data_IF_589347792817
#
_entry.id   IF_589347792817
#
_cell.length_a   1.000
_cell.length_b   1.000
_cell.length_c   1.000
_cell.angle_alpha   90.00
_cell.angle_beta   90.00
_cell.angle_gamma   90.00
#
_symmetry.space_group_name_H-M   'P 1'
#
loop_
_entity.id
_entity.type
_entity.pdbx_description
1 polymer ?
#
# COMPACT_ATOMS: atom_id res chain seq x y z
N UNK A 1 -26.07 12.47 -27.42
CA UNK A 1 -25.96 12.84 -26.14
C UNK A 1 -24.24 12.51 -25.68
N UNK A 2 -23.54 13.72 -25.76
CA UNK A 2 -22.14 13.13 -25.35
C UNK A 2 -21.69 12.37 -24.05
N UNK A 3 -21.86 11.18 -23.61
CA UNK A 3 -21.08 10.64 -22.31
C UNK A 3 -19.77 11.47 -22.10
N UNK A 4 -19.72 11.85 -21.17
CA UNK A 4 -18.29 11.89 -20.62
C UNK A 4 -17.43 11.05 -19.91
N UNK A 5 -16.30 10.79 -20.35
CA UNK A 5 -15.73 9.68 -19.62
C UNK A 5 -15.28 10.37 -18.47
N UNK A 6 -15.53 9.51 -17.27
CA UNK A 6 -14.66 10.20 -16.33
C UNK A 6 -13.49 9.89 -15.71
N UNK A 7 -12.68 10.31 -16.76
CA UNK A 7 -10.63 9.63 -16.15
C UNK A 7 -11.15 9.96 -14.51
N UNK A 8 -11.10 8.45 -14.01
CA UNK A 8 -10.10 8.23 -13.08
C UNK A 8 -8.98 8.73 -12.79
N UNK A 9 -7.77 9.13 -12.89
CA UNK A 9 -6.35 9.38 -13.37
C UNK A 9 -5.81 9.46 -12.03
N UNK A 10 -5.78 7.82 -11.85
CA UNK A 10 -4.90 7.33 -10.71
C UNK A 10 -3.48 7.69 -11.24
N UNK A 11 -3.17 8.25 -10.43
CA UNK A 11 -2.37 9.61 -10.29
C UNK A 11 -0.67 8.28 -10.03
N UNK A 12 -0.12 7.87 -11.43
CA UNK A 12 0.79 7.11 -11.06
C UNK A 12 1.94 7.83 -10.45
N UNK A 13 1.96 8.32 -9.15
CA UNK A 13 3.40 8.78 -8.47
C UNK A 13 4.90 7.64 -8.62
N UNK A 14 5.22 8.09 -9.83
CA UNK A 14 6.76 7.93 -9.54
C UNK A 14 7.92 8.18 -9.16
N UNK A 15 8.50 6.99 -8.26
CA UNK A 15 9.43 7.21 -7.35
C UNK A 15 10.70 7.54 -8.01
N UNK A 16 11.07 9.04 -7.77
CA UNK A 16 12.59 9.23 -8.36
C UNK A 16 13.84 9.01 -7.19
N UNK A 17 14.45 7.91 -6.85
CA UNK A 17 15.18 7.98 -5.78
C UNK A 17 17.02 8.58 -7.03
N UNK A 18 16.96 9.83 -6.77
CA UNK A 18 18.36 10.10 -7.06
C UNK A 18 19.76 9.85 -6.37
N UNK A 19 20.52 8.68 -6.70
CA UNK A 19 21.33 8.13 -6.58
C UNK A 19 22.83 9.25 -6.98
N UNK A 20 23.50 9.88 -5.82
CA UNK A 20 24.58 10.29 -6.80
C UNK A 20 25.77 9.98 -6.86
N UNK A 21 26.05 9.43 -7.76
CA UNK A 21 27.78 9.16 -8.47
C UNK A 21 28.68 10.36 -7.67
N UNK A 22 29.69 9.75 -7.44
CA UNK A 22 31.30 9.59 -7.23
C UNK A 22 32.44 8.61 -7.66
N UNK A 23 32.23 8.42 -8.44
CA UNK A 23 33.37 7.57 -8.94
C UNK A 23 34.74 7.98 -8.16
N UNK A 24 35.42 7.03 -7.97
CA UNK A 24 37.39 7.27 -7.46
C UNK A 24 37.58 5.66 -8.09
N UNK A 25 38.34 5.46 -9.07
CA UNK A 25 39.31 4.46 -9.90
C UNK A 25 40.30 4.51 -8.39
N UNK A 26 40.48 3.49 -8.28
CA UNK A 26 42.46 2.46 -7.68
C UNK A 26 42.26 1.20 -7.91
N UNK A 27 42.54 0.56 -9.37
CA UNK A 27 43.11 -0.82 -9.84
C UNK A 27 44.16 -1.19 -8.89
N UNK A 28 44.53 -2.14 -8.07
CA UNK A 28 46.13 -2.77 -8.03
C UNK A 28 45.24 -4.42 -7.84
N UNK A 29 45.76 -5.00 -9.05
CA UNK A 29 45.69 -6.58 -9.07
C UNK A 29 46.76 -6.51 -7.54
N UNK A 30 46.55 -8.11 -7.01
CA UNK A 30 47.34 -8.75 -6.37
C UNK A 30 46.79 -10.07 -6.02
N UNK A 31 48.11 -11.43 -6.57
CA UNK A 31 47.72 -12.80 -7.03
C UNK A 31 47.56 -13.93 -6.11
N UNK A 32 46.88 -15.19 -6.40
CA UNK A 32 47.12 -16.21 -5.76
C UNK A 32 47.46 -16.48 -4.50
N UNK A 33 46.94 -16.69 -3.58
CA UNK A 33 47.57 -18.05 -3.02
C UNK A 33 46.41 -19.21 -2.45
N UNK A 34 46.26 -20.06 -3.16
CA UNK A 34 45.48 -21.39 -3.06
C UNK A 34 46.07 -21.93 -1.55
N UNK A 35 44.93 -21.94 -0.95
CA UNK A 35 45.01 -22.78 0.67
C UNK A 35 42.99 -23.03 0.79
N UNK A 36 43.15 -24.18 0.37
CA UNK A 36 42.11 -25.02 0.62
C UNK A 36 41.78 -24.82 2.64
N UNK A 37 41.07 -23.54 3.22
CA UNK A 37 40.78 -24.23 4.49
C UNK A 37 39.41 -24.50 4.44
N UNK A 38 39.33 -26.02 5.55
CA UNK A 38 37.87 -26.21 5.22
C UNK A 38 36.88 -24.98 5.72
N UNK A 39 36.09 -25.27 5.29
CA UNK A 39 34.79 -24.50 5.52
C UNK A 39 34.43 -25.41 6.96
N UNK A 40 34.28 -24.94 7.80
CA UNK A 40 33.85 -24.52 9.08
C UNK A 40 32.73 -23.99 8.78
N UNK A 41 31.46 -24.52 8.98
CA UNK A 41 30.09 -24.07 9.15
C UNK A 41 30.10 -23.07 10.21
N UNK A 42 30.28 -21.35 9.76
CA UNK A 42 29.89 -20.19 10.29
C UNK A 42 28.65 -20.40 11.13
N UNK A 43 28.58 -20.91 12.16
CA UNK A 43 27.08 -20.57 12.83
C UNK A 43 26.08 -18.97 12.56
N UNK A 44 25.59 -19.38 11.44
CA UNK A 44 24.53 -18.03 10.92
C UNK A 44 24.28 -17.33 12.30
N UNK A 45 24.50 -16.16 12.98
CA UNK A 45 24.35 -15.45 13.84
C UNK A 45 22.99 -15.19 13.48
N UNK A 46 21.68 -15.20 14.60
CA UNK A 46 20.29 -15.13 14.31
C UNK A 46 20.37 -13.65 15.48
N UNK A 47 19.59 -12.50 14.81
CA UNK A 47 19.21 -11.33 15.65
C UNK A 47 18.28 -10.99 15.86
N UNK A 48 17.61 -11.49 17.23
CA UNK A 48 16.33 -11.32 17.87
C UNK A 48 16.03 -9.15 17.82
N UNK A 49 14.68 -9.17 17.83
CA UNK A 49 14.43 -7.58 18.81
C UNK A 49 13.40 -8.20 19.38
N UNK A 50 13.92 -6.78 20.37
CA UNK A 50 12.51 -6.43 21.40
C UNK A 50 12.58 -4.98 21.45
N UNK A 51 11.42 -4.41 21.51
CA UNK A 51 11.60 -3.29 22.10
C UNK A 51 10.41 -2.63 22.78
N UNK A 52 10.47 -1.95 23.63
CA UNK A 52 9.36 -1.11 24.95
C UNK A 52 8.21 -0.75 23.80
N UNK A 53 6.90 -0.65 24.53
CA UNK A 53 5.54 -0.43 23.87
C UNK A 53 5.57 1.10 23.99
N UNK A 54 6.29 1.90 24.92
CA UNK A 54 6.27 3.33 24.85
C UNK A 54 7.92 4.02 24.83
N UNK A 55 8.38 5.24 24.52
CA UNK A 55 9.45 5.75 24.55
C UNK A 55 9.10 7.25 25.07
N UNK A 56 9.67 8.02 26.11
CA UNK A 56 9.58 8.83 26.84
C UNK A 56 10.29 9.54 26.70
N UNK A 57 10.64 10.98 26.62
CA UNK A 57 11.81 11.75 26.32
C UNK A 57 10.85 13.14 25.38
N UNK A 58 11.20 14.31 27.33
CA UNK A 58 10.86 15.62 27.11
C UNK A 58 12.38 16.15 26.27
N UNK A 59 11.99 17.04 25.44
CA UNK A 59 13.20 18.08 24.38
C UNK A 59 12.52 19.71 24.77
N UNK A 60 13.57 20.18 23.90
CA UNK A 60 13.56 21.70 23.88
C UNK A 60 12.41 22.27 22.58
N UNK A 61 12.96 21.17 21.65
CA UNK A 61 12.27 21.52 19.70
C UNK A 61 11.22 20.20 19.72
N UNK A 62 11.63 19.40 20.32
CA UNK A 62 11.11 17.63 20.15
C UNK A 62 10.48 17.23 21.08
N UNK A 63 9.49 16.31 21.54
CA UNK A 63 9.23 15.88 22.41
C UNK A 63 8.63 14.08 21.95
N UNK A 64 8.87 13.42 22.98
CA UNK A 64 8.54 12.17 22.20
C UNK A 64 7.58 11.58 23.69
N UNK A 65 6.26 11.26 22.82
CA UNK A 65 5.39 10.22 24.27
C UNK A 65 4.95 9.77 23.10
N UNK A 66 5.97 8.67 22.89
CA UNK A 66 5.68 7.48 21.25
C UNK A 66 4.89 6.76 22.20
N UNK A 67 4.10 5.90 21.24
CA UNK A 67 3.85 4.41 21.67
C UNK A 67 4.42 4.00 20.53
N UNK A 68 5.43 2.39 20.69
CA UNK A 68 5.95 1.66 19.95
C UNK A 68 4.84 0.43 19.81
N UNK A 69 4.41 0.60 18.43
CA UNK A 69 4.02 -0.65 18.15
C UNK A 69 4.82 -1.76 17.15
N UNK A 70 4.66 -2.94 17.64
CA UNK A 70 5.70 -4.23 16.96
C UNK A 70 4.10 -5.30 16.72
N UNK A 71 3.74 -5.11 15.77
CA UNK A 71 2.50 -5.62 15.18
C UNK A 71 3.25 -6.94 14.68
N UNK A 72 3.58 -8.32 15.41
CA UNK A 72 4.31 -9.74 14.97
C UNK A 72 4.56 -10.60 15.74
N UNK A 73 4.09 -11.83 15.49
CA UNK A 73 4.42 -13.01 15.69
C UNK A 73 5.76 -13.66 15.34
N UNK A 74 6.85 -13.06 15.19
CA UNK A 74 8.17 -13.42 14.65
C UNK A 74 9.05 -12.08 15.95
N UNK A 75 10.29 -12.38 16.23
CA UNK A 75 11.12 -11.64 16.24
C UNK A 75 12.37 -11.36 15.61
N UNK A 76 12.66 -11.59 14.57
CA UNK A 76 13.74 -11.86 13.97
C UNK A 76 13.37 -11.61 12.37
N UNK A 77 13.62 -10.63 11.65
CA UNK A 77 13.68 -10.13 10.36
C UNK A 77 14.68 -10.68 9.90
N UNK A 78 14.75 -11.23 8.36
CA UNK A 78 15.62 -12.09 7.67
C UNK A 78 15.97 -10.64 6.40
N UNK A 79 17.20 -10.71 5.91
CA UNK A 79 16.78 -10.01 4.56
C UNK A 79 15.84 -10.68 3.33
N UNK A 80 15.89 -10.46 2.44
CA UNK A 80 14.79 -10.95 1.74
C UNK A 80 14.57 -10.21 -0.08
N UNK A 81 14.05 -10.49 -0.55
CA UNK A 81 13.77 -9.89 -1.94
C UNK A 81 12.43 -9.82 -2.40
N UNK A 82 11.75 -8.94 -2.80
CA UNK A 82 9.91 -8.86 -3.77
C UNK A 82 10.69 -8.65 -5.14
N UNK A 83 9.80 -9.95 -5.68
CA UNK A 83 9.47 -10.13 -7.03
C UNK A 83 8.06 -9.81 -7.01
N UNK A 84 7.58 -8.47 -7.96
CA UNK A 84 6.77 -8.40 -8.70
C UNK A 84 5.64 -9.60 -9.43
N UNK A 85 4.52 -9.43 -8.83
CA UNK A 85 3.50 -11.00 -9.22
C UNK A 85 3.29 -10.12 -10.89
N UNK A 86 2.57 -11.50 -11.66
CA UNK A 86 2.26 -10.43 -12.94
C UNK A 86 1.09 -10.83 -13.41
N UNK A 87 -0.01 -9.84 -12.65
CA UNK A 87 -1.22 -9.98 -12.87
C UNK A 87 -1.89 -10.63 -14.93
N UNK A 88 -2.74 -11.73 -14.82
CA UNK A 88 -2.88 -12.12 -16.11
C UNK A 88 -4.61 -10.98 -16.64
N UNK A 89 -4.11 -9.94 -16.98
CA UNK A 89 -5.31 -8.85 -17.38
C UNK A 89 -6.11 -9.41 -18.29
N UNK A 90 -5.76 -10.20 -19.30
CA UNK A 90 -6.86 -10.79 -20.35
C UNK A 90 -7.65 -12.02 -19.56
N UNK A 91 -7.06 -12.20 -18.51
CA UNK A 91 -7.92 -13.48 -17.84
C UNK A 91 -8.75 -12.86 -16.93
N UNK A 92 -8.64 -11.59 -16.31
CA UNK A 92 -8.96 -11.37 -15.51
C UNK A 92 -10.29 -10.11 -15.81
N UNK A 93 -10.24 -10.00 -17.35
CA UNK A 93 -11.16 -9.04 -18.25
C UNK A 93 -12.27 -10.21 -18.42
N UNK A 94 -11.49 -11.87 -18.69
CA UNK A 94 -12.85 -12.67 -18.71
C UNK A 94 -13.95 -13.18 -17.72
N UNK A 95 -13.08 -13.10 -16.48
CA UNK A 95 -13.86 -12.96 -15.19
C UNK A 95 -15.43 -11.93 -15.39
N UNK A 96 -14.50 -10.85 -15.48
CA UNK A 96 -15.60 -9.54 -15.45
C UNK A 96 -16.52 -9.25 -16.68
N UNK A 97 -15.98 -9.62 -17.78
CA UNK A 97 -17.15 -9.20 -18.70
C UNK A 97 -17.68 -10.38 -19.56
N UNK A 98 -16.84 -11.34 -19.32
CA UNK A 98 -17.11 -13.07 -20.35
C UNK A 98 -15.97 -12.87 -21.68
N UNK A 99 -16.19 -14.33 -21.88
CA UNK A 99 -14.94 -14.85 -22.85
C UNK A 99 -15.32 -13.97 -23.66
N UNK A 100 -16.10 -13.57 -24.97
CA UNK A 100 -16.80 -13.08 -25.77
C UNK A 100 -16.36 -11.53 -26.07
N UNK A 101 -16.22 -11.08 -24.70
CA UNK A 101 -16.27 -9.27 -24.75
C UNK A 101 -14.48 -9.30 -25.71
N UNK A 102 -14.71 -7.94 -26.63
CA UNK A 102 -13.62 -7.61 -26.93
C UNK A 102 -13.70 -6.08 -27.48
N UNK A 103 -14.36 -5.26 -26.29
CA UNK A 103 -14.80 -3.94 -26.74
C UNK A 103 -13.40 -2.99 -25.93
N UNK A 104 -12.31 -3.08 -26.22
CA UNK A 104 -11.24 -2.29 -25.79
C UNK A 104 -11.04 -0.81 -26.68
N UNK A 105 -11.46 0.20 -25.57
CA UNK A 105 -11.37 1.52 -25.72
C UNK A 105 -10.14 2.43 -25.83
N UNK A 106 -9.23 1.50 -24.98
CA UNK A 106 -7.95 2.23 -25.02
C UNK A 106 -6.27 1.54 -24.66
N UNK A 107 -5.75 1.71 -25.48
CA UNK A 107 -4.53 1.64 -25.67
C UNK A 107 -3.39 2.32 -25.45
N UNK A 108 -2.20 1.91 -24.71
CA UNK A 108 -0.93 3.04 -25.03
C UNK A 108 0.07 1.94 -24.31
N UNK A 109 1.30 2.23 -25.03
CA UNK A 109 2.81 1.43 -24.99
C UNK A 109 3.55 2.39 -24.34
N UNK A 110 4.47 2.32 -23.49
CA UNK A 110 5.33 3.09 -22.86
C UNK A 110 6.14 2.47 -21.91
N UNK A 111 6.99 3.09 -21.31
CA UNK A 111 8.16 3.10 -20.22
C UNK A 111 7.11 3.81 -18.56
N UNK A 112 7.51 2.61 -17.52
CA UNK A 112 7.66 3.30 -16.12
C UNK A 112 9.07 4.13 -16.12
N UNK A 113 9.31 4.21 -15.45
CA UNK A 113 10.19 5.31 -14.64
C UNK A 113 11.93 4.45 -14.58
N UNK A 114 11.27 3.01 -14.05
CA UNK A 114 12.74 1.80 -13.80
C UNK A 114 12.77 1.29 -15.32
N UNK A 115 12.17 1.60 -16.71
CA UNK A 115 12.37 1.09 -18.00
C UNK A 115 12.03 -0.02 -18.29
N UNK A 116 10.99 -0.77 -17.37
CA UNK A 116 10.05 -1.63 -17.75
C UNK A 116 9.06 -1.34 -18.95
N UNK A 117 8.51 -2.05 -19.72
CA UNK A 117 7.61 -1.67 -20.84
C UNK A 117 6.35 -1.81 -19.72
N UNK A 118 5.46 -0.74 -20.09
CA UNK A 118 4.12 -0.72 -19.84
C UNK A 118 2.93 -0.62 -21.13
N UNK A 119 2.26 -1.31 -20.30
CA UNK A 119 0.99 -1.26 -22.14
C UNK A 119 -0.02 -1.33 -20.78
N UNK A 120 -0.96 -0.33 -21.04
CA UNK A 120 -2.12 0.30 -20.42
C UNK A 120 -3.23 -0.07 -21.39
N UNK A 121 -3.97 -0.89 -20.77
CA UNK A 121 -5.08 -1.25 -21.95
C UNK A 121 -6.46 -1.01 -20.96
N UNK A 122 -7.87 -0.56 -21.85
CA UNK A 122 -8.83 0.26 -21.13
C UNK A 122 -9.78 -1.17 -22.12
N UNK A 123 -10.43 -1.87 -20.87
CA UNK A 123 -11.63 -1.92 -21.57
C UNK A 123 -13.10 -1.60 -20.91
N UNK A 124 -14.33 -1.07 -21.62
CA UNK A 124 -15.26 -0.73 -20.91
C UNK A 124 -16.80 -1.03 -21.43
N UNK A 125 -17.60 -1.29 -20.45
CA UNK A 125 -19.06 -1.74 -20.94
C UNK A 125 -19.92 -0.18 -20.21
N UNK A 126 -20.71 0.04 -20.98
CA UNK A 126 -21.77 0.43 -19.85
C UNK A 126 -22.74 -0.07 -18.95
N UNK A 127 -22.79 -1.63 -18.79
CA UNK A 127 -23.74 -2.62 -17.56
C UNK A 127 -22.70 -3.52 -17.05
N UNK A 128 -21.21 -3.06 -17.53
CA UNK A 128 -20.37 -4.26 -16.72
C UNK A 128 -18.81 -3.07 -16.22
N UNK A 129 -19.26 -1.90 -16.07
CA UNK A 129 -18.32 -0.87 -15.97
C UNK A 129 -17.11 -0.76 -16.57
N UNK A 130 -15.69 -0.32 -16.03
CA UNK A 130 -14.81 -0.22 -16.48
C UNK A 130 -13.36 -1.31 -16.11
N UNK A 131 -12.55 -2.06 -16.84
CA UNK A 131 -11.28 -2.49 -16.19
C UNK A 131 -10.18 -1.56 -16.96
N UNK A 132 -9.14 -0.79 -16.14
CA UNK A 132 -7.68 -0.80 -16.87
C UNK A 132 -7.20 -1.52 -16.43
N UNK A 133 -6.10 -1.86 -17.43
CA UNK A 133 -4.94 -2.92 -16.84
C UNK A 133 -3.88 -2.12 -17.27
N UNK A 134 -2.61 -2.33 -16.60
CA UNK A 134 -1.40 -2.01 -16.39
C UNK A 134 -0.21 -3.02 -16.68
N UNK A 135 -0.23 -3.36 -17.33
CA UNK A 135 1.13 -4.69 -17.31
C UNK A 135 2.39 -4.27 -16.69
N UNK A 136 2.50 -5.17 -15.79
CA UNK A 136 3.82 -5.05 -14.78
C UNK A 136 3.39 -3.74 -13.61
N UNK A 137 2.22 -3.23 -13.47
CA UNK A 137 1.68 -2.46 -12.33
C UNK A 137 0.67 -2.95 -11.89
N UNK A 138 -0.58 -3.48 -12.26
CA UNK A 138 -1.83 -4.01 -11.56
C UNK A 138 -3.02 -3.36 -12.75
N UNK A 139 -3.93 -3.40 -11.76
CA UNK A 139 -5.52 -3.28 -12.49
C UNK A 139 -6.52 -2.62 -11.25
N UNK A 140 -7.58 -2.04 -12.17
CA UNK A 140 -8.36 -1.40 -11.49
C UNK A 140 -9.57 -1.56 -12.17
N UNK A 141 -10.60 -2.05 -11.79
CA UNK A 141 -11.87 -1.93 -12.09
C UNK A 141 -13.02 -1.50 -11.16
N UNK A 142 -13.72 -1.02 -12.08
CA UNK A 142 -14.55 -0.33 -11.42
C UNK A 142 -16.18 -0.52 -12.15
N UNK A 143 -17.01 -0.76 -10.82
CA UNK A 143 -18.92 -1.31 -11.87
C UNK A 143 -19.56 -0.52 -11.75
N UNK A 144 -20.68 -0.20 -12.43
CA UNK A 144 -21.62 0.83 -12.36
C UNK A 144 -21.92 0.64 -10.95
N UNK A 145 -22.45 0.11 -10.43
CA UNK A 145 -22.55 -0.11 -8.48
C UNK A 145 -22.01 0.80 -8.00
N UNK A 146 -20.01 0.40 -7.93
CA UNK A 146 -19.02 0.83 -7.16
C UNK A 146 -19.19 2.48 -7.70
N UNK A 147 -19.79 3.07 -8.92
CA UNK A 147 -20.33 4.48 -8.67
C UNK A 147 -21.01 4.94 -7.63
N UNK A 148 -21.80 4.53 -7.17
CA UNK A 148 -22.77 4.51 -6.66
C UNK A 148 -22.51 4.54 -4.85
N UNK A 149 -22.18 2.84 -5.17
CA UNK A 149 -20.99 2.73 -3.64
C UNK A 149 -19.83 3.66 -3.43
N UNK A 150 -19.26 4.34 -3.89
CA UNK A 150 -17.78 5.03 -3.88
C UNK A 150 -18.21 6.49 -3.41
N UNK A 151 -19.17 7.43 -3.44
CA UNK A 151 -20.34 7.79 -3.05
C UNK A 151 -20.51 8.36 -1.25
N UNK A 152 -21.17 6.76 -1.33
CA UNK A 152 -21.84 6.24 0.18
C UNK A 152 -20.64 6.28 1.19
N UNK A 153 -19.77 6.01 1.09
CA UNK A 153 -18.73 5.58 1.98
C UNK A 153 -17.15 5.94 1.66
N UNK A 154 -16.24 6.54 2.57
CA UNK A 154 -15.27 6.81 2.47
C UNK A 154 -14.21 5.61 3.06
N UNK A 155 -13.40 5.64 1.86
CA UNK A 155 -11.79 4.07 2.23
C UNK A 155 -11.36 4.88 4.14
N UNK A 156 -11.75 3.65 4.85
CA UNK A 156 -11.27 3.93 6.29
C UNK A 156 -10.32 3.90 6.32
N UNK A 157 -9.20 5.26 5.69
CA UNK A 157 -8.12 5.50 6.16
C UNK A 157 -7.95 5.89 7.98
N UNK A 158 -6.87 5.77 8.35
CA UNK A 158 -6.49 5.76 9.74
C UNK A 158 -6.92 7.67 10.08
N UNK A 159 -7.37 8.60 9.44
CA UNK A 159 -7.37 9.92 9.07
C UNK A 159 -9.20 10.10 9.73
N UNK A 160 -9.80 8.78 8.84
CA UNK A 160 -11.37 8.86 9.63
C UNK A 160 -11.90 7.77 10.19
N UNK A 161 -11.23 8.35 11.74
CA UNK A 161 -11.60 7.54 12.93
C UNK A 161 -13.43 6.93 12.70
N UNK A 162 -14.29 7.78 12.47
CA UNK A 162 -15.40 7.35 12.36
C UNK A 162 -16.33 6.87 11.06
N UNK A 163 -15.58 5.20 10.45
CA UNK A 163 -16.26 4.24 9.90
C UNK A 163 -17.93 3.67 10.29
N UNK A 164 -18.79 4.32 9.27
CA UNK A 164 -20.07 3.72 9.45
C UNK A 164 -20.22 2.27 9.42
N UNK A 165 -18.71 1.66 8.49
CA UNK A 165 -18.93 0.22 8.15
C UNK A 165 -18.42 -0.78 9.05
N UNK A 166 -19.29 -1.68 9.60
CA UNK A 166 -19.46 -2.60 10.29
C UNK A 166 -17.98 -3.44 10.27
N UNK A 167 -17.28 -3.77 10.86
CA UNK A 167 -16.22 -5.03 10.44
C UNK A 167 -16.64 -6.43 11.30
N UNK A 168 -17.68 -6.49 11.63
CA UNK A 168 -18.51 -7.97 12.32
C UNK A 168 -19.63 -8.21 11.88
N UNK A 169 -20.53 -7.59 11.37
CA UNK A 169 -21.61 -7.89 11.15
C UNK A 169 -21.62 -8.67 9.47
N UNK A 170 -22.83 -9.27 9.72
CA UNK A 170 -22.43 -10.33 8.20
C UNK A 170 -23.67 -10.26 7.33
N UNK A 171 -24.22 -10.37 6.64
CA UNK A 171 -25.49 -10.82 5.29
C UNK A 171 -26.07 -12.15 5.42
N UNK A 172 -27.28 -12.62 5.69
CA UNK A 172 -28.10 -13.63 5.52
C UNK A 172 -28.34 -14.09 4.35
N UNK A 173 -27.01 -15.38 3.84
CA UNK A 173 -27.09 -16.23 2.40
C UNK A 173 -26.03 -15.52 2.09
N UNK A 174 -24.76 -14.81 2.61
CA UNK A 174 -23.95 -13.81 2.47
C UNK A 174 -22.80 -14.05 3.35
N UNK A 175 -22.04 -14.67 3.25
CA UNK A 175 -20.81 -14.70 4.20
C UNK A 175 -19.83 -14.25 3.93
N UNK A 176 -18.91 -13.50 4.74
CA UNK A 176 -17.94 -12.84 4.50
C UNK A 176 -16.36 -13.84 3.87
N UNK A 177 -16.80 -15.20 4.17
CA UNK A 177 -15.96 -16.29 4.32
C UNK A 177 -16.11 -16.70 2.31
N UNK A 178 -17.48 -17.04 1.69
CA UNK A 178 -17.74 -16.84 0.65
C UNK A 178 -17.25 -15.90 -0.72
N UNK A 179 -17.29 -14.55 -0.16
CA UNK A 179 -16.67 -13.63 -0.69
C UNK A 179 -15.55 -13.66 -0.37
N UNK A 180 -14.72 -13.78 0.39
CA UNK A 180 -13.48 -14.11 0.52
C UNK A 180 -12.84 -14.89 -0.41
N UNK A 181 -12.81 -16.32 -0.48
CA UNK A 181 -12.72 -17.43 -1.67
C UNK A 181 -13.59 -17.10 -2.91
N UNK A 182 -14.43 -16.26 -3.07
CA UNK A 182 -14.80 -16.03 -4.80
C UNK A 182 -13.41 -14.89 -5.34
N UNK A 183 -12.96 -14.14 -4.25
CA UNK A 183 -12.12 -12.84 -4.26
C UNK A 183 -11.02 -13.81 -4.89
N UNK A 184 -10.56 -14.63 -4.14
CA UNK A 184 -9.31 -15.22 -4.03
C UNK A 184 -9.40 -16.77 -5.05
N UNK A 185 -10.59 -16.92 -5.39
CA UNK A 185 -10.20 -17.92 -6.97
C UNK A 185 -10.26 -17.44 -8.14
N UNK A 186 -10.65 -15.80 -7.92
CA UNK A 186 -10.38 -15.07 -9.27
C UNK A 186 -8.94 -14.54 -9.47
N UNK A 187 -8.97 -14.13 -8.08
CA UNK A 187 -7.03 -13.55 -8.29
C UNK A 187 -5.89 -14.40 -9.12
N UNK A 188 -6.06 -15.87 -7.97
CA UNK A 188 -5.03 -16.96 -7.68
C UNK A 188 -5.22 -17.22 -8.96
N UNK A 189 -6.10 -17.23 -9.98
CA UNK A 189 -6.43 -18.17 -11.19
C UNK A 189 -5.46 -16.61 -12.21
N UNK A 190 -5.95 -15.60 -11.97
CA UNK A 190 -5.07 -14.71 -13.09
C UNK A 190 -3.76 -14.57 -12.37
N UNK A 191 -3.03 -15.36 -11.41
CA UNK A 191 -1.92 -15.47 -11.14
C UNK A 191 -1.33 -14.31 -10.23
N UNK A 192 -2.47 -13.67 -8.93
CA UNK A 192 -2.13 -13.21 -7.92
C UNK A 192 -2.25 -13.91 -6.73
N UNK A 193 -1.17 -14.25 -5.67
CA UNK A 193 -1.50 -14.66 -4.63
C UNK A 193 -1.96 -14.20 -3.30
N UNK A 194 -3.38 -14.34 -2.80
CA UNK A 194 -4.33 -13.60 -2.21
C UNK A 194 -3.59 -13.35 -0.33
N UNK A 195 -3.29 -12.34 -0.16
CA UNK A 195 -3.25 -12.84 1.44
C UNK A 195 -4.19 -13.29 2.10
N UNK A 196 -3.71 -13.84 3.27
CA UNK A 196 -4.57 -14.64 3.92
C UNK A 196 -5.54 -13.29 5.58
N UNK A 197 -4.57 -12.09 5.54
CA UNK A 197 -4.63 -11.23 6.10
C UNK A 197 -5.34 -10.11 5.57
N UNK A 198 -6.68 -9.53 6.32
CA UNK A 198 -7.31 -8.91 5.38
C UNK A 198 -8.36 -7.78 6.79
N UNK A 199 -8.68 -6.44 6.68
CA UNK A 199 -9.84 -6.10 6.85
C UNK A 199 -11.19 -6.32 6.37
N UNK A 200 -12.15 -6.76 6.64
CA UNK A 200 -13.10 -6.71 5.50
C UNK A 200 -14.23 -5.55 6.51
N UNK A 201 -15.18 -4.95 5.66
CA UNK A 201 -15.89 -3.98 5.93
C UNK A 201 -17.16 -4.77 5.30
N UNK A 202 -18.53 -4.34 6.06
CA UNK A 202 -20.04 -4.68 5.57
C UNK A 202 -20.47 -3.52 5.10
N UNK A 203 -21.24 -3.30 4.19
CA UNK A 203 -22.04 -2.35 3.77
C UNK A 203 -22.91 -2.66 3.27
N UNK A 204 -24.47 -2.55 3.91
CA UNK A 204 -25.09 -2.48 3.93
C UNK A 204 -26.33 -1.53 2.91
N UNK A 205 -27.19 -1.80 1.85
CA UNK A 205 -27.72 -1.28 0.92
C UNK A 205 -28.23 -0.21 1.55
N UNK A 206 -28.86 -0.36 2.52
CA UNK A 206 -29.56 0.84 2.93
C UNK A 206 -28.52 2.44 3.64
N UNK A 207 -27.62 1.72 4.10
CA UNK A 207 -26.73 2.13 4.52
C UNK A 207 -26.06 3.08 3.37
N UNK A 208 -25.65 2.53 2.18
CA UNK A 208 -25.73 3.03 0.91
C UNK A 208 -25.97 4.12 0.20
N UNK A 209 -27.50 3.52 -0.10
CA UNK A 209 -28.61 4.28 -0.27
C UNK A 209 -28.77 5.66 0.21
N UNK A 210 -28.49 5.76 1.84
CA UNK A 210 -29.00 7.05 2.70
C UNK A 210 -27.67 7.94 2.46
N UNK A 211 -26.35 7.38 1.90
CA UNK A 211 -24.89 8.12 2.43
C UNK A 211 -24.93 8.66 0.49
N UNK A 212 -25.50 7.78 -0.36
CA UNK A 212 -25.24 7.95 -1.54
C UNK A 212 -24.92 9.77 -2.17
N UNK A 213 -24.00 10.14 -2.58
CA UNK A 213 -23.74 11.24 -2.88
C UNK A 213 -23.86 11.47 -4.72
N UNK A 214 -23.93 12.25 -5.17
CA UNK A 214 -23.46 12.27 -6.42
C UNK A 214 -23.32 14.04 -7.40
N UNK A 215 -22.05 14.13 -8.21
CA UNK A 215 -21.95 15.23 -8.21
C UNK A 215 -21.55 15.60 -9.89
N UNK A 216 -22.70 16.41 -10.43
CA UNK A 216 -21.89 16.91 -11.87
C UNK A 216 -20.23 17.09 -12.31
N UNK A 217 -20.02 17.04 -13.46
CA UNK A 217 -18.63 17.65 -14.01
C UNK A 217 -17.78 19.07 -13.08
N UNK A 218 -19.21 20.11 -12.42
CA UNK A 218 -18.83 20.95 -11.91
C UNK A 218 -18.72 21.10 -10.51
N UNK A 219 -18.99 19.78 -9.95
CA UNK A 219 -19.29 19.44 -8.53
C UNK A 219 -20.45 20.07 -7.74
N UNK A 220 -21.86 20.18 -8.77
CA UNK A 220 -23.46 20.13 -8.31
C UNK A 220 -23.87 19.08 -7.68
N UNK A 221 -24.62 18.65 -7.20
CA UNK A 221 -25.07 17.63 -7.03
C UNK A 221 -25.98 17.29 -7.97
N UNK A 222 -26.30 16.23 -8.67
CA UNK A 222 -27.08 15.72 -9.58
C UNK A 222 -27.99 14.39 -9.36
N UNK A 223 -28.73 15.07 -8.42
CA UNK A 223 -30.04 14.00 -8.05
C UNK A 223 -30.84 13.13 -9.24
N UNK A 224 -30.64 12.97 -10.83
CA UNK A 224 -31.14 12.50 -11.68
C UNK A 224 -29.72 11.44 -11.73
N UNK A 225 -28.43 11.26 -11.48
CA UNK A 225 -27.21 10.53 -11.60
C UNK A 225 -28.05 8.98 -10.27
N UNK A 226 -28.32 9.42 -9.20
CA UNK A 226 -28.36 8.56 -7.96
C UNK A 226 -29.69 7.37 -8.51
N UNK A 227 -28.68 5.99 -7.96
CA UNK A 227 -29.24 5.01 -7.73
C UNK A 227 -30.94 5.37 -6.94
N UNK A 228 -31.83 4.67 -7.52
CA UNK A 228 -33.13 4.75 -7.00
C UNK A 228 -34.08 3.60 -6.83
N UNK A 229 -33.30 1.79 -7.15
CA UNK A 229 -33.79 0.55 -7.05
C UNK A 229 -32.89 -0.25 -6.13
N UNK A 230 -32.24 0.57 -5.20
CA UNK A 230 -31.07 -0.06 -4.19
C UNK A 230 -32.14 -1.31 -3.49
N UNK A 231 -31.78 -2.61 -3.23
CA UNK A 231 -32.32 -3.33 -2.80
C UNK A 231 -30.75 -4.69 -1.96
N UNK A 232 -31.26 -5.55 -1.74
CA UNK A 232 -30.54 -6.60 -0.83
C UNK A 232 -29.14 -7.48 -2.00
N UNK A 233 -29.19 -7.13 -3.32
CA UNK A 233 -28.14 -7.61 -4.47
C UNK A 233 -27.06 -6.70 -4.03
N UNK A 234 -27.23 -5.14 -4.14
CA UNK A 234 -26.22 -4.55 -3.72
C UNK A 234 -25.62 -4.65 -2.30
N UNK A 235 -25.90 -5.24 -1.04
CA UNK A 235 -25.78 -5.46 0.04
C UNK A 235 -24.09 -5.67 -0.50
N UNK A 236 -22.75 -5.60 0.01
CA UNK A 236 -21.60 -5.57 -0.46
C UNK A 236 -20.59 -6.06 0.87
N UNK A 237 -19.33 -6.38 0.51
CA UNK A 237 -18.19 -6.66 1.28
C UNK A 237 -17.33 -5.36 0.83
N UNK A 238 -16.60 -4.61 1.47
CA UNK A 238 -15.19 -4.45 1.36
C UNK A 238 -14.31 -4.85 2.14
N UNK A 239 -13.42 -5.25 0.87
CA UNK A 239 -12.02 -6.32 1.70
C UNK A 239 -10.71 -5.32 1.02
N UNK A 240 -9.77 -5.00 2.57
CA UNK A 240 -8.65 -4.38 2.63
C UNK A 240 -7.29 -5.39 3.11
N UNK A 241 -6.61 -6.01 2.01
CA UNK A 241 -5.55 -6.93 2.40
C UNK A 241 -4.44 -6.14 2.92
N UNK A 242 -3.54 -7.53 3.59
CA UNK A 242 -2.90 -7.16 4.28
C UNK A 242 -1.60 -8.22 3.95
N UNK A 243 -0.30 -7.79 3.66
CA UNK A 243 0.77 -8.48 3.20
C UNK A 243 1.63 -8.62 4.62
N UNK A 244 2.44 -9.88 4.71
CA UNK A 244 3.47 -9.73 6.04
C UNK A 244 4.69 -10.33 5.37
N UNK A 245 6.22 -9.96 5.79
CA UNK A 245 7.03 -10.40 5.76
C UNK A 245 7.99 -10.68 7.19
N UNK A 246 8.65 -11.74 7.30
CA UNK A 246 9.07 -12.11 8.50
C UNK A 246 7.84 -11.74 10.13
N UNK A 247 6.91 -11.50 9.41
CA UNK A 247 5.50 -11.90 10.71
C UNK A 247 5.16 -9.90 10.86
N UNK A 248 5.75 -9.24 10.04
CA UNK A 248 5.50 -7.70 10.30
C UNK A 248 5.04 -7.31 8.87
N UNK A 249 3.58 -6.66 9.04
CA UNK A 249 3.19 -6.29 8.31
C UNK A 249 3.51 -5.26 7.00
N UNK A 250 3.60 -5.49 5.48
CA UNK A 250 4.18 -4.87 4.72
C UNK A 250 3.60 -3.45 4.45
N UNK A 251 4.86 -2.38 4.78
CA UNK A 251 3.76 -0.46 4.16
C UNK A 251 4.34 -0.47 2.74
N UNK A 252 3.60 -0.01 2.07
CA UNK A 252 3.39 0.54 0.43
C UNK A 252 2.71 2.04 0.58
N UNK A 253 4.57 2.36 0.56
CA UNK A 253 4.17 4.30 0.62
C UNK A 253 3.79 4.69 -0.87
N UNK A 254 2.54 6.09 -0.40
CA UNK A 254 2.18 6.69 -1.57
C UNK A 254 2.15 7.74 -1.46
N UNK A 255 2.72 8.48 -2.52
CA UNK A 255 3.20 10.37 -2.57
C UNK A 255 1.78 10.64 -2.76
N UNK A 256 0.72 12.03 -2.42
CA UNK A 256 -0.31 12.02 -2.81
C UNK A 256 0.97 13.31 -3.20
N UNK A 257 0.84 14.17 -4.49
CA UNK A 257 1.73 15.04 -5.42
C UNK A 257 0.96 16.19 -5.12
N UNK A 258 -0.01 16.40 -4.53
CA UNK A 258 -0.89 17.65 -4.23
C UNK A 258 -0.46 18.14 -2.90
N UNK A 259 -0.54 17.28 -2.30
CA UNK A 259 -0.52 18.05 -0.41
C UNK A 259 0.80 17.48 -0.11
N UNK A 260 1.29 16.94 -0.80
CA UNK A 260 3.18 16.26 -0.32
C UNK A 260 2.88 14.93 0.74
N UNK A 261 1.56 14.64 1.00
CA UNK A 261 1.27 13.81 1.82
C UNK A 261 1.92 12.32 1.42
N UNK A 262 2.60 11.59 2.60
CA UNK A 262 2.60 10.04 2.28
C UNK A 262 1.56 9.51 3.04
N UNK A 263 0.99 8.46 2.03
CA UNK A 263 -0.11 7.87 2.58
C UNK A 263 0.22 5.98 2.50
N UNK A 264 -0.24 5.31 3.37
CA UNK A 264 -0.37 3.94 3.26
C UNK A 264 -0.91 3.49 1.92
N UNK A 265 -0.62 3.47 0.80
CA UNK A 265 -1.34 2.35 -0.29
C UNK A 265 -1.49 0.54 0.38
N UNK A 266 -2.76 0.32 -0.29
CA UNK A 266 -3.36 -0.80 0.57
C UNK A 266 -2.87 -1.31 -1.42
N UNK A 267 -2.05 -2.40 -1.55
CA UNK A 267 -1.99 -2.56 -2.92
C UNK A 267 -2.80 -4.20 -3.81
N UNK A 268 -4.07 -4.14 -2.32
CA UNK A 268 -5.35 -5.11 -2.77
C UNK A 268 -6.37 -4.90 -1.92
N UNK A 269 -7.55 -4.35 -2.50
CA UNK A 269 -8.06 -4.56 -2.38
C UNK A 269 -9.41 -4.54 -3.05
N UNK A 270 -10.83 -4.60 -2.89
CA UNK A 270 -11.70 -5.22 -2.89
C UNK A 270 -13.03 -5.03 -3.15
N UNK A 271 -14.54 -4.68 -3.70
CA UNK A 271 -15.79 -4.72 -2.95
C UNK A 271 -16.39 -5.74 -3.67
N UNK A 272 -17.63 -6.63 -3.20
CA UNK A 272 -17.95 -7.81 -3.70
C UNK A 272 -19.86 -7.56 -3.19
N UNK A 273 -20.55 -7.57 -3.88
CA UNK A 273 -21.83 -7.85 -3.70
C UNK A 273 -22.14 -9.28 -3.78
N UNK A 274 -23.46 -9.83 -3.64
CA UNK A 274 -23.96 -11.02 -4.32
C UNK A 274 -24.09 -11.39 -6.02
N UNK A 275 -23.81 -10.11 -6.59
CA UNK A 275 -23.63 -10.02 -8.09
C UNK A 275 -22.34 -10.44 -8.40
N UNK A 276 -21.30 -9.56 -7.78
CA UNK A 276 -20.05 -9.95 -8.44
C UNK A 276 -18.89 -9.16 -7.54
N UNK A 277 -17.60 -9.04 -8.40
CA UNK A 277 -17.09 -7.88 -8.12
C UNK A 277 -17.27 -6.62 -8.65
N UNK A 278 -17.41 -5.42 -7.32
CA UNK A 278 -17.67 -3.79 -7.58
C UNK A 278 -16.35 -3.64 -7.84
N UNK A 279 -15.55 -3.34 -7.26
CA UNK A 279 -14.15 -2.91 -7.52
C UNK A 279 -13.11 -3.87 -7.15
N UNK A 280 -12.06 -3.68 -7.64
CA UNK A 280 -11.43 -4.35 -7.42
C UNK A 280 -9.39 -3.00 -7.81
N UNK A 281 -9.07 -3.36 -6.97
CA UNK A 281 -7.67 -2.88 -7.43
C UNK A 281 -6.65 -3.54 -6.66
N UNK A 282 -6.00 -3.63 -8.11
CA UNK A 282 -4.13 -4.83 -7.56
C UNK A 282 -3.41 -3.67 -7.38
N UNK A 283 -2.47 -3.39 -6.78
CA UNK A 283 -1.42 -2.67 -7.32
C UNK A 283 -0.19 -3.38 -6.83
N UNK A 284 0.72 -3.52 -7.39
CA UNK A 284 2.35 -4.00 -6.87
C UNK A 284 2.50 -5.21 -6.13
N UNK A 285 1.86 -6.48 -6.57
CA UNK A 285 1.70 -7.34 -5.58
C UNK A 285 2.97 -8.03 -5.45
N UNK A 286 3.13 -8.38 -4.58
CA UNK A 286 5.09 -8.97 -4.19
C UNK A 286 4.72 -10.38 -3.90
N UNK A 287 5.68 -11.26 -4.45
CA UNK A 287 5.83 -12.08 -3.77
C UNK A 287 7.69 -12.37 -3.03
N UNK A 288 7.52 -12.51 -1.95
CA UNK A 288 8.30 -12.35 -1.19
C UNK A 288 9.83 -13.42 -0.73
N UNK A 289 10.74 -13.61 -0.74
CA UNK A 289 11.74 -14.57 -0.91
C UNK A 289 12.72 -14.16 0.07
N UNK A 290 12.42 -14.86 1.57
CA UNK A 290 13.51 -14.94 2.91
C UNK A 290 14.97 -15.45 2.29
N UNK A 291 15.52 -14.63 3.01
CA UNK A 291 17.32 -15.29 2.63
C UNK A 291 17.36 -15.46 4.81
N UNK A 292 18.38 -16.36 3.98
CA UNK A 292 19.20 -17.11 5.74
C UNK A 292 19.38 -15.78 6.54
N UNK A 293 20.06 -14.90 6.28
CA UNK A 293 20.66 -13.78 6.46
C UNK A 293 19.93 -12.74 7.24
N UNK A 294 19.81 -13.12 8.89
CA UNK A 294 19.09 -12.11 9.77
C UNK A 294 19.68 -10.59 9.28
N UNK A 295 18.82 -9.88 9.74
CA UNK A 295 19.06 -8.35 10.57
C UNK A 295 19.28 -8.15 11.95
N UNK A 296 20.22 -7.39 12.35
CA UNK A 296 20.25 -6.59 12.97
C UNK A 296 19.68 -5.38 13.28
N UNK A 297 18.85 -5.71 14.63
CA UNK A 297 17.73 -3.87 14.23
C UNK A 297 18.23 -3.28 15.27
N UNK A 298 18.62 -1.78 15.31
CA UNK A 298 18.61 -0.82 16.09
C UNK A 298 17.96 -0.43 17.02
N UNK A 299 18.20 -0.25 18.56
CA UNK A 299 17.28 0.09 19.75
C UNK A 299 16.52 1.26 18.80
N UNK A 300 15.78 1.61 19.44
CA UNK A 300 14.47 2.88 19.13
C UNK A 300 15.18 3.81 19.37
N UNK A 301 15.86 3.85 20.67
CA UNK A 301 16.49 5.27 21.20
C UNK A 301 17.51 6.13 20.07
N UNK A 302 18.29 4.78 19.08
CA UNK A 302 18.91 5.46 17.82
C UNK A 302 18.24 6.30 17.02
N UNK A 303 16.66 5.43 16.63
CA UNK A 303 16.04 6.30 15.52
C UNK A 303 15.88 7.78 16.07
N UNK A 304 15.52 7.81 17.88
CA UNK A 304 15.20 9.03 18.29
C UNK A 304 16.17 10.01 18.43
N UNK A 305 17.45 9.59 18.60
CA UNK A 305 18.80 10.70 18.46
C UNK A 305 18.80 10.97 17.17
N UNK A 306 18.43 10.38 16.17
CA UNK A 306 18.75 11.52 14.88
C UNK A 306 17.45 11.86 14.96
N UNK A 307 16.35 12.01 15.18
CA UNK A 307 14.77 12.97 14.89
C UNK A 307 15.34 13.95 15.62
N UNK A 308 16.07 13.61 17.01
CA UNK A 308 16.27 15.13 17.83
C UNK A 308 17.22 15.76 17.49
N UNK A 309 18.71 15.51 16.61
CA UNK A 309 19.30 16.01 15.86
C UNK A 309 19.31 16.93 14.65
N UNK A 310 18.01 16.24 13.92
CA UNK A 310 17.09 17.15 12.79
C UNK A 310 16.31 18.20 13.22
N UNK A 311 15.60 17.76 14.17
CA UNK A 311 14.49 18.97 14.91
C UNK A 311 15.49 20.12 15.41
N UNK A 312 16.59 20.34 16.51
CA UNK A 312 17.42 20.63 17.04
C UNK A 312 17.74 21.53 16.11
N UNK A 313 17.67 21.09 14.56
CA UNK A 313 18.72 22.27 13.99
C UNK A 313 18.05 23.26 13.48
N UNK A 314 16.35 22.94 13.26
CA UNK A 314 15.77 23.77 12.23
C UNK A 314 15.41 25.00 13.63
N UNK A 315 15.84 25.83 12.71
CA UNK A 315 15.25 27.66 13.32
C UNK A 315 13.98 28.08 12.89
N UNK A 316 13.50 27.89 14.19
CA UNK A 316 11.61 28.46 14.10
C UNK A 316 11.10 28.10 15.57
N UNK A 317 10.26 28.69 15.61
CA UNK A 317 9.63 28.92 16.75
C UNK A 317 8.26 27.01 17.05
N UNK A 318 8.20 26.67 15.82
CA UNK A 318 7.65 25.39 16.09
C UNK A 318 8.28 24.12 16.72
N UNK A 319 7.30 23.31 17.53
CA UNK A 319 7.77 22.05 18.36
C UNK A 319 7.32 21.56 17.97
N UNK A 320 7.96 20.00 17.64
CA UNK A 320 7.50 18.50 17.11
C UNK A 320 7.34 17.48 18.48
N UNK A 321 6.17 16.27 18.22
CA UNK A 321 5.95 15.91 18.99
C UNK A 321 5.66 14.64 17.96
N UNK A 322 6.42 13.25 18.43
CA UNK A 322 6.29 12.15 17.93
C UNK A 322 5.42 11.22 18.69
N UNK A 323 4.15 11.06 18.57
CA UNK A 323 3.03 10.37 18.72
C UNK A 323 3.04 8.58 18.83
N UNK A 324 3.49 8.03 17.62
CA UNK A 324 3.66 6.52 17.66
C UNK A 324 4.90 6.38 16.49
N UNK A 325 5.26 5.43 16.90
CA UNK A 325 6.19 4.51 15.92
C UNK A 325 5.94 3.00 15.73
N UNK A 326 5.67 3.13 14.36
CA UNK A 326 5.34 1.17 14.09
C UNK A 326 6.38 0.93 13.19
N UNK A 327 6.84 -0.74 13.42
CA UNK A 327 7.63 -1.36 12.66
C UNK A 327 6.98 -2.02 11.76
N UNK A 328 7.51 -2.02 10.44
CA UNK A 328 6.60 -2.50 9.04
C UNK A 328 7.75 -3.19 8.27
N UNK A 329 7.38 -3.76 7.05
CA UNK A 329 8.95 -4.62 6.60
C UNK A 329 8.38 -3.44 5.28
N UNK A 330 9.22 -3.11 4.37
CA UNK A 330 9.02 -2.39 2.92
C UNK A 330 9.73 -2.97 1.78
N UNK A 331 9.12 -2.32 1.50
CA UNK A 331 9.98 -3.03 -0.58
C UNK A 331 10.94 -1.78 -0.69
N UNK A 332 11.97 -1.77 -0.82
CA UNK A 332 13.09 -0.96 -1.25
C UNK A 332 13.85 -1.41 -2.45
N UNK A 333 13.57 -0.33 -3.62
CA UNK A 333 14.30 -0.95 -4.65
C UNK A 333 15.83 0.03 -4.87
N UNK A 334 16.53 -1.81 -4.79
CA UNK A 334 17.67 -1.46 -4.62
C UNK A 334 18.65 -1.60 -5.59
N UNK A 335 17.75 -1.73 -6.89
CA UNK A 335 18.50 -1.34 -8.45
C UNK A 335 17.65 -1.30 -9.66
N UNK A 336 17.56 -1.18 -10.79
CA UNK A 336 16.67 -0.83 -11.78
C UNK A 336 15.81 -1.71 -11.48
N UNK A 337 15.57 -3.35 -11.08
CA UNK A 337 14.37 -3.80 -11.16
C UNK A 337 14.02 -4.63 -10.02
N UNK A 338 15.32 -4.29 -9.09
CA UNK A 338 15.63 -5.43 -8.11
C UNK A 338 15.34 -4.93 -6.46
N UNK A 339 14.40 -5.39 -5.93
CA UNK A 339 13.42 -5.02 -4.55
C UNK A 339 14.08 -5.72 -3.56
N UNK A 340 15.01 -5.07 -2.61
CA UNK A 340 15.15 -5.77 -1.03
C UNK A 340 13.86 -5.32 -0.23
N UNK A 341 13.57 -6.58 0.66
CA UNK A 341 13.23 -6.41 2.00
C UNK A 341 13.70 -5.73 2.94
N UNK A 342 13.22 -4.55 3.42
CA UNK A 342 13.94 -3.62 4.80
C UNK A 342 12.76 -3.41 5.79
N UNK A 343 13.32 -3.66 7.35
CA UNK A 343 12.42 -3.50 7.82
C UNK A 343 12.75 -1.89 8.45
N UNK A 344 11.26 -1.16 8.43
CA UNK A 344 11.04 0.38 8.60
C UNK A 344 10.79 0.53 9.83
N UNK A 345 11.12 1.59 10.83
CA UNK A 345 9.87 2.68 11.46
C UNK A 345 9.33 3.54 10.60
N UNK A 346 7.95 3.79 10.88
CA UNK A 346 6.69 4.22 10.29
C UNK A 346 6.44 5.18 11.80
N UNK A 347 6.91 6.71 11.89
CA UNK A 347 6.33 7.32 12.44
C UNK A 347 5.85 8.42 12.71
N UNK A 348 4.89 8.06 13.21
CA UNK A 348 3.60 9.34 13.53
C UNK A 348 4.01 10.49 14.19
N UNK A 349 4.17 11.81 13.68
CA UNK A 349 4.64 13.10 14.14
C UNK A 349 3.97 14.16 13.45
N UNK A 350 3.52 14.93 15.29
CA UNK A 350 2.65 16.31 14.84
C UNK A 350 3.99 17.72 14.98
N UNK A 351 3.48 18.61 14.29
CA UNK A 351 3.81 19.85 14.21
C UNK A 351 3.17 21.07 14.70
N UNK A 352 3.48 21.65 15.66
CA UNK A 352 2.85 22.96 16.06
C UNK A 352 3.68 23.94 15.99
N UNK A 353 3.09 25.14 14.83
CA UNK A 353 3.64 26.38 14.58
C UNK A 353 2.28 27.32 14.79
N UNK A 354 2.69 28.11 16.24
CA UNK A 354 2.36 28.99 16.89
C UNK A 354 0.35 28.68 16.92
N UNK A 355 0.17 27.12 17.62
CA UNK A 355 -1.05 26.62 17.53
C UNK A 355 -1.94 26.21 16.25
N UNK A 356 -1.41 26.10 15.21
CA UNK A 356 -1.79 25.37 14.05
C UNK A 356 -0.92 23.87 14.40
N UNK A 357 -1.83 22.74 14.54
CA UNK A 357 -1.42 21.33 14.39
C UNK A 357 -1.49 20.89 13.28
N UNK A 358 -0.57 19.94 12.92
CA UNK A 358 -0.31 19.85 11.67
C UNK A 358 0.15 17.64 12.09
N UNK A 359 -0.36 16.99 11.38
CA UNK A 359 0.40 15.09 11.30
C UNK A 359 1.47 15.01 9.88
N UNK A 360 2.13 14.64 10.19
CA UNK A 360 3.26 13.96 8.85
C UNK A 360 3.71 12.57 9.38
N UNK A 361 3.98 12.09 8.42
CA UNK A 361 5.12 10.94 8.57
C UNK A 361 6.36 10.80 8.45
N UNK A 362 7.62 10.21 9.13
CA UNK A 362 9.34 9.78 8.52
C UNK A 362 9.16 8.84 8.65
N UNK A 363 10.21 7.85 7.92
CA UNK A 363 10.21 6.48 7.73
C UNK A 363 11.69 6.49 8.03
N UNK A 364 12.26 4.86 8.74
CA UNK A 364 13.99 5.31 9.09
C UNK A 364 13.70 3.83 9.04
N UNK A 365 14.70 3.21 8.16
CA UNK A 365 15.45 2.25 7.86
C UNK A 365 15.88 1.59 9.40
N UNK A 366 15.30 0.61 10.43
CA UNK A 366 15.46 0.10 11.89
C UNK A 366 16.90 -0.72 11.49
N UNK A 367 17.31 -0.84 10.93
CA UNK A 367 18.68 -1.71 11.32
C UNK A 367 19.80 -0.25 10.69
N UNK A 368 19.71 0.89 10.16
CA UNK A 368 20.80 2.05 9.62
C UNK A 368 20.30 2.79 10.43
N UNK A 369 19.23 3.37 10.75
CA UNK A 369 18.50 4.59 11.04
C UNK A 369 19.11 6.04 10.07
N UNK A 370 18.76 5.15 8.55
CA UNK A 370 18.67 6.20 7.53
C UNK A 370 17.24 6.30 7.11
N UNK A 371 17.48 8.00 7.00
CA UNK A 371 15.75 8.16 6.82
C UNK A 371 15.48 8.09 5.38
N UNK A 372 14.44 7.38 4.89
CA UNK A 372 13.75 7.31 3.62
C UNK A 372 13.13 8.62 3.18
N UNK A 373 13.22 9.25 1.91
CA UNK A 373 12.43 10.60 1.69
C UNK A 373 12.08 10.30 0.52
N UNK A 374 10.88 9.89 0.03
CA UNK A 374 9.87 9.67 -0.81
C UNK A 374 9.59 11.31 -1.70
N UNK A 375 10.00 10.83 -2.89
CA UNK A 375 10.14 12.43 -3.97
C UNK A 375 8.62 12.64 -4.94
#
# INVERSE_FOLDING_TARGET
MKKIIVFCMIGLCVFCGCGGKTETKTEKQLAANAKEKEKSEAEETVYEYSFPEEYKKAGEKIEFDTEIVVDSSENVFYKGKAELEALDGEKLKDYLYGTDFDEQVFEEKGTDYVGNEINTIIWQSEEKGTLQYIKSLGSTYISPLFDHISQAFHLPDKQYEESWASTTEEFDGFSREEAYEKIKSILEDCGITVPEEYICYTLPYEEMAEREYTEDMYGNEDIEAEKTDWDQNDDAYFFVFQSRYCGLPTYHPYVYRMEKDILENRPLQAVISREGIEYLSVERIFQYKQDKESVELLPFEKIAEVLENQFTRIMGEETYKVKRAELKAMENLAGKKEYEMVPVWVIDMEINDNGDIRNFQKFFDAATAKEYIFQ
#
